data_IF_649567207135
#
_entry.id   IF_649567207135
#
_cell.length_a   1.000
_cell.length_b   1.000
_cell.length_c   1.000
_cell.angle_alpha   90.00
_cell.angle_beta   90.00
_cell.angle_gamma   90.00
#
_symmetry.space_group_name_H-M   'P 1'
#
loop_
_entity.id
_entity.type
_entity.pdbx_description
1 polymer ?
2 water ?
#
# COMPACT_ATOMS: atom_id res chain seq x y z
N UNK A 1 -13.85 11.53 3.26
CA UNK A 1 -14.01 11.51 1.78
C UNK A 1 -13.43 10.24 1.15
N UNK A 2 -13.84 9.97 -0.09
CA UNK A 2 -13.34 8.82 -0.84
C UNK A 2 -11.99 9.16 -1.47
N UNK A 3 -10.99 8.35 -1.15
CA UNK A 3 -9.65 8.50 -1.71
C UNK A 3 -9.38 7.34 -2.67
N UNK A 4 -8.95 7.67 -3.88
CA UNK A 4 -8.60 6.67 -4.86
C UNK A 4 -7.13 6.31 -4.72
N UNK A 5 -6.85 5.01 -4.78
CA UNK A 5 -5.57 4.42 -4.41
C UNK A 5 -5.07 3.47 -5.49
N UNK A 6 -3.76 3.28 -5.55
CA UNK A 6 -3.17 2.35 -6.51
C UNK A 6 -1.84 1.85 -5.99
N UNK A 7 -1.51 0.60 -6.33
CA UNK A 7 -0.26 0.00 -5.90
C UNK A 7 0.14 -1.14 -6.81
N UNK A 8 1.44 -1.44 -6.82
CA UNK A 8 1.96 -2.58 -7.59
C UNK A 8 2.23 -3.76 -6.66
N UNK A 9 1.97 -4.99 -7.12
CA UNK A 9 2.35 -6.12 -6.29
C UNK A 9 3.86 -6.14 -5.99
N UNK A 10 4.24 -6.65 -4.80
CA UNK A 10 5.64 -6.72 -4.43
C UNK A 10 6.37 -7.83 -5.21
N UNK A 11 7.70 -7.74 -5.24
CA UNK A 11 8.55 -8.82 -5.74
C UNK A 11 8.42 -10.07 -4.87
N UNK A 12 8.69 -11.26 -5.45
CA UNK A 12 8.70 -12.44 -4.60
C UNK A 12 9.63 -12.31 -3.40
N UNK A 13 9.22 -12.93 -2.30
CA UNK A 13 9.94 -12.95 -1.02
C UNK A 13 9.89 -11.64 -0.22
N UNK A 14 9.27 -10.60 -0.77
CA UNK A 14 9.04 -9.35 -0.02
C UNK A 14 8.00 -9.60 1.07
N UNK A 15 7.00 -10.40 0.72
CA UNK A 15 5.85 -10.66 1.57
C UNK A 15 5.46 -12.13 1.52
N UNK A 16 5.66 -12.85 2.62
CA UNK A 16 5.19 -14.24 2.69
C UNK A 16 3.67 -14.31 2.56
N UNK A 17 2.98 -13.31 3.13
CA UNK A 17 1.52 -13.28 3.01
C UNK A 17 1.07 -13.17 1.56
N UNK A 18 1.67 -12.24 0.82
CA UNK A 18 1.28 -12.04 -0.57
C UNK A 18 1.63 -13.29 -1.40
N UNK A 19 2.84 -13.80 -1.21
CA UNK A 19 3.28 -14.98 -1.96
C UNK A 19 2.36 -16.19 -1.73
N UNK A 20 1.83 -16.35 -0.52
CA UNK A 20 0.89 -17.42 -0.25
C UNK A 20 -0.50 -17.14 -0.84
N UNK A 21 -0.94 -15.88 -0.78
CA UNK A 21 -2.25 -15.54 -1.33
C UNK A 21 -2.32 -15.86 -2.81
N UNK A 22 -1.23 -15.56 -3.54
CA UNK A 22 -1.28 -15.75 -4.99
C UNK A 22 -1.26 -17.23 -5.41
N UNK A 23 -1.07 -18.13 -4.45
CA UNK A 23 -1.31 -19.55 -4.73
C UNK A 23 -2.77 -19.85 -5.00
N UNK A 24 -3.66 -19.03 -4.43
CA UNK A 24 -5.10 -19.28 -4.50
C UNK A 24 -6.00 -18.10 -4.90
N UNK A 25 -5.43 -16.91 -5.09
CA UNK A 25 -6.17 -15.77 -5.63
C UNK A 25 -5.32 -15.03 -6.68
N UNK A 26 -5.96 -14.21 -7.52
CA UNK A 26 -5.19 -13.39 -8.47
C UNK A 26 -4.27 -12.39 -7.76
N UNK A 27 -3.21 -11.91 -8.44
CA UNK A 27 -2.41 -10.84 -7.83
C UNK A 27 -3.25 -9.64 -7.40
N UNK A 28 -4.24 -9.27 -8.21
CA UNK A 28 -5.12 -8.12 -7.92
C UNK A 28 -5.94 -8.34 -6.66
N UNK A 29 -6.63 -9.47 -6.58
CA UNK A 29 -7.42 -9.84 -5.40
C UNK A 29 -6.54 -9.91 -4.16
N UNK A 30 -5.39 -10.56 -4.31
CA UNK A 30 -4.47 -10.75 -3.19
C UNK A 30 -4.01 -9.40 -2.64
N UNK A 31 -3.62 -8.48 -3.53
CA UNK A 31 -3.13 -7.17 -3.07
C UNK A 31 -4.25 -6.36 -2.43
N UNK A 32 -5.46 -6.48 -2.97
CA UNK A 32 -6.62 -5.77 -2.44
C UNK A 32 -6.95 -6.24 -1.02
N UNK A 33 -6.84 -7.55 -0.79
CA UNK A 33 -7.04 -8.15 0.55
C UNK A 33 -6.06 -7.55 1.55
N UNK A 34 -4.79 -7.52 1.15
CA UNK A 34 -3.75 -6.96 2.01
C UNK A 34 -3.96 -5.47 2.25
N UNK A 35 -4.25 -4.73 1.18
CA UNK A 35 -4.42 -3.27 1.27
C UNK A 35 -5.54 -2.88 2.24
N UNK A 36 -6.60 -3.67 2.28
CA UNK A 36 -7.73 -3.41 3.18
C UNK A 36 -7.25 -3.34 4.63
N UNK A 37 -6.44 -4.33 5.01
CA UNK A 37 -5.89 -4.42 6.35
C UNK A 37 -4.81 -3.34 6.54
N UNK A 38 -3.92 -3.21 5.57
CA UNK A 38 -2.83 -2.23 5.61
C UNK A 38 -3.37 -0.79 5.77
N UNK A 39 -4.43 -0.46 5.04
CA UNK A 39 -4.99 0.90 5.13
C UNK A 39 -5.70 1.12 6.46
N UNK A 40 -6.26 0.05 7.02
CA UNK A 40 -6.86 0.11 8.35
C UNK A 40 -5.82 0.40 9.41
N UNK A 41 -4.70 -0.34 9.36
CA UNK A 41 -3.57 -0.14 10.27
C UNK A 41 -3.01 1.28 10.11
N UNK A 42 -2.90 1.72 8.86
CA UNK A 42 -2.25 3.00 8.51
C UNK A 42 -3.05 4.21 8.98
N UNK A 43 -4.38 4.10 8.92
CA UNK A 43 -5.30 5.15 9.40
C UNK A 43 -4.99 5.54 10.83
N UNK A 44 -4.74 4.54 11.67
CA UNK A 44 -4.44 4.77 13.08
C UNK A 44 -3.09 5.44 13.28
N UNK A 45 -2.19 5.25 12.31
CA UNK A 45 -0.87 5.90 12.30
C UNK A 45 -0.93 7.34 11.77
N UNK A 46 -1.92 7.62 10.93
CA UNK A 46 -2.14 8.97 10.44
C UNK A 46 -2.59 9.84 11.60
N UNK A 47 -3.48 9.27 12.41
CA UNK A 47 -4.10 9.99 13.52
C UNK A 47 -3.10 10.57 14.51
N UNK A 48 -1.97 9.89 14.71
CA UNK A 48 -0.97 10.32 15.68
C UNK A 48 0.38 10.77 15.10
N UNK A 49 0.46 10.84 13.77
CA UNK A 49 1.69 11.28 13.09
C UNK A 49 2.81 10.26 12.97
N UNK A 50 2.63 9.08 13.56
CA UNK A 50 3.69 8.07 13.55
C UNK A 50 3.99 7.53 12.14
N UNK A 51 3.05 7.73 11.22
CA UNK A 51 3.20 7.27 9.84
C UNK A 51 4.39 7.90 9.12
N UNK A 52 4.83 9.07 9.57
CA UNK A 52 5.96 9.77 8.95
C UNK A 52 7.29 9.05 9.18
N UNK A 53 7.31 8.12 10.13
CA UNK A 53 8.49 7.29 10.41
C UNK A 53 8.46 5.93 9.72
N UNK A 54 7.42 5.69 8.94
CA UNK A 54 7.23 4.41 8.31
C UNK A 54 7.85 4.37 6.90
N UNK A 55 8.26 3.17 6.44
CA UNK A 55 8.82 2.98 5.09
C UNK A 55 7.89 3.51 4.00
N UNK A 56 8.47 3.99 2.90
CA UNK A 56 7.71 4.66 1.85
C UNK A 56 7.36 3.73 0.68
N UNK A 57 8.23 2.77 0.42
CA UNK A 57 8.06 1.84 -0.70
C UNK A 57 8.70 0.48 -0.43
N UNK A 58 8.60 -0.40 -1.43
CA UNK A 58 9.05 -1.78 -1.31
C UNK A 58 9.51 -2.29 -2.68
N UNK A 59 10.32 -3.35 -2.71
CA UNK A 59 10.79 -3.89 -4.00
C UNK A 59 9.64 -4.44 -4.86
N UNK A 60 9.69 -4.13 -6.15
CA UNK A 60 8.75 -4.68 -7.13
C UNK A 60 9.48 -5.62 -8.12
N UNK A 61 8.75 -6.54 -8.79
CA UNK A 61 9.46 -7.52 -9.64
C UNK A 61 10.09 -6.89 -10.88
N UNK A 62 11.21 -7.47 -11.32
CA UNK A 62 11.88 -7.12 -12.58
C UNK A 62 12.30 -8.40 -13.29
N UNK A 63 11.34 -9.31 -13.44
CA UNK A 63 11.55 -10.63 -14.01
C UNK A 63 10.65 -10.79 -15.24
N UNK A 64 11.11 -11.57 -16.21
CA UNK A 64 10.31 -11.92 -17.38
C UNK A 64 9.13 -12.79 -16.94
N UNK A 65 9.23 -13.38 -15.75
CA UNK A 65 8.15 -14.19 -15.19
C UNK A 65 7.03 -13.34 -14.60
N UNK A 66 7.26 -12.03 -14.50
CA UNK A 66 6.25 -11.13 -13.94
C UNK A 66 5.92 -9.96 -14.86
N UNK A 67 4.64 -9.86 -15.21
CA UNK A 67 4.13 -8.77 -16.04
C UNK A 67 3.71 -7.58 -15.16
N UNK A 68 3.50 -6.43 -15.80
CA UNK A 68 3.12 -5.21 -15.10
C UNK A 68 1.68 -5.29 -14.61
N UNK A 69 1.51 -5.13 -13.30
CA UNK A 69 0.19 -5.07 -12.70
C UNK A 69 0.11 -3.83 -11.79
N UNK A 70 -0.84 -2.95 -12.09
CA UNK A 70 -1.20 -1.89 -11.15
C UNK A 70 -2.63 -2.13 -10.70
N UNK A 71 -2.80 -2.22 -9.38
CA UNK A 71 -4.10 -2.48 -8.78
C UNK A 71 -4.74 -1.15 -8.38
N UNK A 72 -6.02 -0.98 -8.71
CA UNK A 72 -6.75 0.27 -8.46
C UNK A 72 -7.90 0.04 -7.48
N UNK A 73 -8.04 0.94 -6.51
CA UNK A 73 -9.07 0.80 -5.50
C UNK A 73 -9.45 2.17 -4.92
N UNK A 74 -10.54 2.20 -4.16
CA UNK A 74 -10.89 3.38 -3.37
C UNK A 74 -11.27 3.00 -1.94
N UNK A 75 -11.26 3.99 -1.04
CA UNK A 75 -11.59 3.79 0.37
C UNK A 75 -11.93 5.13 1.01
N UNK A 76 -12.87 5.11 1.96
CA UNK A 76 -13.27 6.30 2.71
C UNK A 76 -12.31 6.56 3.86
N UNK A 77 -11.84 7.80 3.96
CA UNK A 77 -11.00 8.23 5.07
C UNK A 77 -11.62 9.47 5.71
N UNK A 78 -11.52 9.60 7.04
CA UNK A 78 -11.86 10.89 7.66
C UNK A 78 -10.98 12.00 7.07
N UNK A 79 -11.58 13.16 6.83
CA UNK A 79 -10.92 14.31 6.19
C UNK A 79 -9.71 14.82 6.98
N UNK A 80 -9.80 14.75 8.30
CA UNK A 80 -8.72 15.11 9.21
C UNK A 80 -7.44 14.30 8.93
N UNK A 81 -7.60 13.00 8.73
CA UNK A 81 -6.49 12.08 8.50
C UNK A 81 -5.87 12.26 7.11
N UNK A 82 -6.72 12.51 6.11
CA UNK A 82 -6.25 12.77 4.75
C UNK A 82 -5.51 14.09 4.66
N UNK A 83 -5.96 15.08 5.43
CA UNK A 83 -5.20 16.32 5.57
C UNK A 83 -3.79 16.03 6.10
N UNK A 84 -3.70 15.23 7.16
CA UNK A 84 -2.41 14.83 7.72
C UNK A 84 -1.55 14.08 6.68
N UNK A 85 -2.16 13.14 5.96
CA UNK A 85 -1.49 12.41 4.87
C UNK A 85 -0.96 13.35 3.78
N UNK A 86 -1.83 14.22 3.27
CA UNK A 86 -1.47 15.19 2.23
C UNK A 86 -0.35 16.14 2.64
N UNK A 87 -0.37 16.59 3.89
CA UNK A 87 0.69 17.46 4.40
C UNK A 87 2.07 16.83 4.26
N UNK A 88 2.11 15.50 4.36
CA UNK A 88 3.35 14.75 4.33
C UNK A 88 3.73 14.24 2.95
N UNK A 89 2.78 13.62 2.26
CA UNK A 89 3.02 13.03 0.95
C UNK A 89 2.94 14.04 -0.19
N UNK A 90 2.32 15.19 0.09
CA UNK A 90 2.11 16.26 -0.90
C UNK A 90 2.43 17.61 -0.25
N UNK A 91 3.67 17.77 0.27
CA UNK A 91 4.01 18.90 1.13
C UNK A 91 3.88 20.28 0.46
N UNK A 92 3.89 20.29 -0.87
CA UNK A 92 3.80 21.54 -1.65
C UNK A 92 2.40 21.73 -2.26
N UNK A 93 1.55 20.71 -2.11
CA UNK A 93 0.20 20.71 -2.67
C UNK A 93 0.15 20.61 -4.19
N UNK A 94 1.22 20.08 -4.78
CA UNK A 94 1.36 19.99 -6.24
C UNK A 94 1.05 18.62 -6.85
N UNK A 95 0.89 17.59 -6.01
CA UNK A 95 0.64 16.25 -6.53
C UNK A 95 -0.83 16.11 -6.96
N UNK A 96 -1.06 15.42 -8.07
CA UNK A 96 -2.41 15.05 -8.47
C UNK A 96 -3.02 14.07 -7.45
N UNK A 97 -4.36 13.98 -7.44
CA UNK A 97 -5.07 12.99 -6.62
C UNK A 97 -4.55 11.57 -6.86
N UNK A 98 -4.34 11.21 -8.12
CA UNK A 98 -3.86 9.86 -8.48
C UNK A 98 -2.46 9.61 -7.92
N UNK A 99 -1.57 10.58 -8.07
CA UNK A 99 -0.21 10.46 -7.55
C UNK A 99 -0.21 10.36 -6.02
N UNK A 100 -1.05 11.16 -5.37
CA UNK A 100 -1.20 11.09 -3.91
C UNK A 100 -1.69 9.71 -3.46
N UNK A 101 -2.72 9.19 -4.14
CA UNK A 101 -3.27 7.86 -3.81
C UNK A 101 -2.29 6.72 -4.00
N UNK A 102 -1.43 6.84 -5.00
CA UNK A 102 -0.36 5.87 -5.20
C UNK A 102 0.63 5.92 -4.04
N UNK A 103 1.00 7.13 -3.62
CA UNK A 103 1.94 7.32 -2.51
C UNK A 103 1.37 6.76 -1.22
N UNK A 104 0.09 7.04 -0.98
CA UNK A 104 -0.59 6.62 0.24
C UNK A 104 -0.69 5.09 0.30
N UNK A 105 -1.20 4.49 -0.77
CA UNK A 105 -1.33 3.01 -0.80
C UNK A 105 0.02 2.33 -0.68
N UNK A 106 1.01 2.85 -1.41
CA UNK A 106 2.34 2.26 -1.42
C UNK A 106 2.98 2.30 -0.02
N UNK A 107 2.84 3.43 0.67
CA UNK A 107 3.34 3.56 2.04
C UNK A 107 2.63 2.61 3.00
N UNK A 108 1.32 2.51 2.87
CA UNK A 108 0.53 1.62 3.73
C UNK A 108 1.01 0.17 3.58
N UNK A 109 1.24 -0.23 2.34
CA UNK A 109 1.73 -1.59 2.07
C UNK A 109 3.17 -1.77 2.53
N UNK A 110 4.02 -0.77 2.28
CA UNK A 110 5.40 -0.82 2.71
C UNK A 110 5.48 -1.08 4.23
N UNK A 111 4.58 -0.43 4.97
CA UNK A 111 4.46 -0.58 6.42
C UNK A 111 4.01 -1.99 6.83
N UNK A 112 3.03 -2.53 6.11
CA UNK A 112 2.51 -3.88 6.35
C UNK A 112 3.62 -4.90 6.11
N UNK A 113 4.34 -4.75 4.99
CA UNK A 113 5.41 -5.67 4.63
C UNK A 113 6.59 -5.60 5.62
N UNK A 114 6.93 -4.39 6.08
CA UNK A 114 8.02 -4.24 7.06
C UNK A 114 7.64 -4.89 8.39
N UNK A 115 6.36 -4.79 8.74
CA UNK A 115 5.85 -5.38 9.99
C UNK A 115 5.93 -6.90 9.89
N UNK A 116 5.56 -7.43 8.73
CA UNK A 116 5.72 -8.87 8.46
C UNK A 116 7.16 -9.33 8.70
N UNK A 117 8.10 -8.63 8.08
CA UNK A 117 9.52 -8.97 8.17
C UNK A 117 10.00 -8.93 9.62
N UNK A 118 9.64 -7.86 10.33
CA UNK A 118 10.05 -7.63 11.72
C UNK A 118 9.45 -8.63 12.71
N UNK A 119 8.34 -9.26 12.35
CA UNK A 119 7.67 -10.21 13.24
C UNK A 119 7.82 -11.66 12.77
N UNK A 120 8.73 -11.88 11.82
CA UNK A 120 8.96 -13.21 11.22
C UNK A 120 7.71 -13.78 10.57
N UNK A 121 6.86 -12.87 10.09
CA UNK A 121 5.68 -13.26 9.35
C UNK A 121 4.79 -14.18 10.18
#
# INVERSE_FOLDING_TARGET
IQVFLSARPPAPEVSKIYDNLILQYSPSKSLQMILRRALGDFENMLADGSFRAAPKSYPIPHTAFEKSIIVQTSRMFPVSLIEAARNHFDPLGLETARAFGHKLATAALACFFAREKATNS
#
